data_IF_135619337011
#
_entry.id   IF_135619337011
#
_cell.length_a   1.000
_cell.length_b   1.000
_cell.length_c   1.000
_cell.angle_alpha   90.00
_cell.angle_beta   90.00
_cell.angle_gamma   90.00
#
_symmetry.space_group_name_H-M   'P 1'
#
loop_
_entity.id
_entity.type
_entity.pdbx_description
1 polymer ?
#
# COMPACT_ATOMS: atom_id res chain seq x y z
N UNK A 1 21.56 -1.04 45.84
CA UNK A 1 21.47 -1.64 44.93
C UNK A 1 20.60 -1.30 43.74
N UNK A 2 21.23 -0.41 42.75
CA UNK A 2 20.29 -0.03 41.23
C UNK A 2 19.75 -1.05 40.27
N UNK A 3 18.84 -1.78 40.18
CA UNK A 3 18.04 -2.54 39.56
C UNK A 3 17.48 -1.39 38.72
N UNK A 4 17.88 -0.82 37.87
CA UNK A 4 17.50 0.33 37.23
C UNK A 4 17.16 -0.82 35.79
N UNK A 5 15.64 -1.65 35.81
CA UNK A 5 15.05 -2.20 34.66
C UNK A 5 15.22 -1.46 33.21
N UNK A 6 15.48 -1.35 32.44
CA UNK A 6 15.99 -0.59 31.45
C UNK A 6 14.20 -1.33 30.47
N UNK A 7 13.86 -1.10 31.08
CA UNK A 7 12.19 -0.94 30.05
C UNK A 7 12.44 -0.96 28.52
N UNK A 8 12.48 -1.92 28.01
CA UNK A 8 12.82 -2.00 26.24
C UNK A 8 11.44 -0.81 25.86
N UNK A 9 12.29 0.12 25.12
CA UNK A 9 11.14 0.97 24.34
C UNK A 9 9.82 0.33 23.84
N UNK A 10 8.83 1.33 24.26
CA UNK A 10 7.45 0.98 23.72
C UNK A 10 7.57 0.62 22.07
N UNK A 11 7.23 -0.81 21.59
CA UNK A 11 6.82 -0.90 19.98
C UNK A 11 5.98 -0.20 19.47
N UNK A 12 6.94 0.88 18.94
CA UNK A 12 6.00 1.38 17.85
C UNK A 12 6.42 -0.12 16.45
N UNK A 13 5.68 -0.56 16.15
CA UNK A 13 5.30 -1.44 14.98
C UNK A 13 5.89 -1.11 13.46
N UNK A 14 6.13 0.71 13.25
CA UNK A 14 6.26 1.26 12.46
C UNK A 14 7.23 1.35 11.68
N UNK A 15 8.09 0.88 10.82
CA UNK A 15 9.58 1.36 10.30
C UNK A 15 9.33 1.98 9.50
N UNK A 16 10.22 3.13 9.58
CA UNK A 16 10.46 3.76 8.41
C UNK A 16 12.12 3.73 7.69
N UNK A 17 11.68 3.93 6.47
CA UNK A 17 12.46 3.08 5.59
C UNK A 17 13.24 4.40 4.99
N UNK A 18 14.96 4.52 4.29
CA UNK A 18 14.87 5.71 3.47
C UNK A 18 15.62 4.77 2.01
N UNK A 19 15.62 3.68 1.90
CA UNK A 19 15.83 2.80 1.32
C UNK A 19 15.32 1.92 0.75
N UNK A 20 15.02 0.99 -0.57
CA UNK A 20 14.19 -0.17 -1.01
C UNK A 20 14.88 -1.20 0.00
N UNK A 21 16.08 -1.57 0.21
CA UNK A 21 16.59 -2.58 1.14
C UNK A 21 15.97 -2.64 2.81
N UNK A 22 15.77 -1.38 2.93
CA UNK A 22 15.41 -0.84 4.39
C UNK A 22 13.84 -1.02 4.09
N UNK A 23 13.05 -1.29 3.32
CA UNK A 23 11.55 -2.01 3.00
C UNK A 23 11.56 -2.97 3.28
N UNK A 24 12.97 -4.23 2.95
CA UNK A 24 12.21 -5.85 3.85
C UNK A 24 12.14 -5.76 5.30
N UNK A 25 12.47 -4.82 6.05
CA UNK A 25 11.64 -4.72 7.07
C UNK A 25 10.32 -5.30 8.09
N UNK A 26 9.30 -5.43 7.24
CA UNK A 26 8.07 -5.60 6.58
C UNK A 26 8.32 -7.19 7.27
N UNK A 27 8.87 -7.92 6.95
CA UNK A 27 9.34 -9.23 6.91
C UNK A 27 9.59 -9.66 8.48
N UNK A 28 10.23 -8.59 9.38
CA UNK A 28 10.14 -8.72 11.02
C UNK A 28 9.06 -9.18 11.46
N UNK A 29 9.22 -9.90 12.29
CA UNK A 29 7.21 -10.29 13.27
C UNK A 29 7.04 -9.22 14.18
N UNK A 30 7.72 -7.89 14.20
CA UNK A 30 7.58 -7.33 15.13
C UNK A 30 7.32 -5.81 14.20
N UNK A 31 7.08 -5.71 12.92
CA UNK A 31 6.97 -5.07 11.84
C UNK A 31 5.28 -4.78 11.42
N UNK A 32 4.60 -4.49 11.59
CA UNK A 32 3.46 -4.22 10.92
C UNK A 32 3.73 -3.30 9.75
N UNK A 33 3.56 -2.19 9.89
CA UNK A 33 3.78 -1.30 8.48
C UNK A 33 5.50 -0.81 8.16
N UNK A 34 5.90 -0.81 6.98
CA UNK A 34 7.20 -0.25 6.35
C UNK A 34 7.03 0.97 5.42
N UNK A 35 7.29 2.19 5.63
CA UNK A 35 6.88 3.21 4.88
C UNK A 35 8.48 3.89 4.60
N UNK A 36 8.54 3.89 3.20
CA UNK A 36 9.33 4.52 2.29
C UNK A 36 8.98 5.75 1.84
N UNK A 37 9.86 6.85 2.49
CA UNK A 37 9.94 8.22 2.21
C UNK A 37 10.76 8.53 0.73
N UNK A 38 9.95 8.44 -0.06
CA UNK A 38 10.91 8.18 -1.50
C UNK A 38 11.54 9.23 -1.84
N UNK A 39 12.66 9.72 -2.57
CA UNK A 39 13.38 10.92 -2.96
C UNK A 39 12.32 11.84 -4.11
N UNK A 40 11.65 10.62 -4.60
CA UNK A 40 11.29 11.15 -5.67
C UNK A 40 10.29 10.82 -6.42
N UNK A 41 9.11 11.01 -7.44
CA UNK A 41 8.25 10.32 -7.77
C UNK A 41 7.67 10.76 -8.93
N UNK A 42 6.88 10.32 -10.21
CA UNK A 42 6.39 10.72 -11.13
C UNK A 42 5.39 11.67 -10.97
N UNK A 43 5.18 13.02 -11.48
CA UNK A 43 3.75 13.79 -11.29
C UNK A 43 2.89 13.47 -12.01
N UNK A 44 1.69 13.47 -11.83
CA UNK A 44 0.63 13.18 -12.27
C UNK A 44 -0.38 14.68 -12.23
N UNK A 45 -0.50 15.02 -13.68
CA UNK A 45 -1.23 16.28 -14.00
C UNK A 45 -2.79 16.80 -13.79
N UNK A 46 -3.87 15.33 -14.05
CA UNK A 46 -5.21 15.10 -14.04
C UNK A 46 -5.43 13.91 -14.97
N UNK A 47 -6.33 13.57 -13.82
CA UNK A 47 -6.90 12.18 -13.95
C UNK A 47 -8.73 12.31 -14.60
N UNK A 48 -8.63 13.02 -15.66
CA UNK A 48 -10.00 13.26 -16.03
C UNK A 48 -10.26 12.38 -17.34
N UNK A 49 -10.84 11.44 -17.48
CA UNK A 49 -11.38 10.02 -18.15
C UNK A 49 -10.33 9.19 -17.38
N UNK A 50 -9.74 9.13 -16.70
CA UNK A 50 -8.58 7.72 -16.10
C UNK A 50 -9.97 7.23 -14.85
N UNK A 51 -10.04 5.64 -15.87
CA UNK A 51 -10.68 4.79 -14.98
C UNK A 51 -10.46 3.63 -14.08
N UNK A 52 -10.03 2.61 -14.26
CA UNK A 52 -9.61 1.43 -12.99
C UNK A 52 -8.68 1.15 -13.92
N UNK A 53 -7.24 0.24 -13.52
CA UNK A 53 -6.43 -0.35 -13.97
C UNK A 53 -6.10 -1.35 -12.74
N UNK A 54 -6.40 -3.10 -13.80
CA UNK A 54 -6.79 -3.82 -12.50
C UNK A 54 -6.20 -5.30 -13.17
N UNK A 55 -5.24 -6.02 -13.05
CA UNK A 55 -4.35 -6.77 -13.32
C UNK A 55 -3.55 -7.85 -12.42
N UNK A 56 -3.31 -8.94 -13.60
CA UNK A 56 -2.82 -9.74 -12.77
C UNK A 56 -1.41 -9.68 -13.77
N UNK A 57 -0.15 -10.13 -13.28
CA UNK A 57 0.60 -10.23 -13.96
C UNK A 57 1.95 -11.19 -13.47
N UNK A 58 2.58 -11.31 -14.67
CA UNK A 58 4.08 -11.82 -14.12
C UNK A 58 5.06 -10.78 -13.71
N UNK A 59 6.09 -10.81 -12.93
CA UNK A 59 6.65 -9.69 -12.61
C UNK A 59 7.42 -9.44 -13.89
N UNK A 60 8.12 -10.23 -14.66
CA UNK A 60 8.93 -9.74 -15.50
C UNK A 60 8.26 -9.29 -16.82
N UNK A 61 6.63 -9.18 -16.85
CA UNK A 61 5.64 -8.49 -17.72
C UNK A 61 5.31 -7.64 -17.53
N UNK A 62 5.36 -7.22 -16.08
CA UNK A 62 4.47 -6.20 -15.56
C UNK A 62 4.42 -4.88 -16.01
N UNK A 63 5.52 -4.39 -16.24
CA UNK A 63 5.68 -3.17 -17.36
C UNK A 63 5.35 -3.19 -18.67
N UNK A 64 5.33 -4.44 -19.56
CA UNK A 64 4.62 -4.40 -20.84
C UNK A 64 3.63 -4.71 -20.71
N UNK A 65 2.71 -4.93 -19.70
CA UNK A 65 1.16 -4.78 -19.43
C UNK A 65 0.71 -3.97 -19.06
N UNK A 66 1.42 -3.01 -18.43
CA UNK A 66 1.24 -1.46 -17.89
C UNK A 66 0.96 -1.03 -18.74
N UNK A 67 2.08 -0.64 -19.86
CA UNK A 67 2.03 -0.03 -21.01
C UNK A 67 0.67 -0.11 -21.78
N UNK A 68 0.73 -1.42 -22.25
CA UNK A 68 -0.98 -2.02 -22.84
C UNK A 68 -2.13 -1.32 -22.15
N UNK A 69 -2.56 -1.78 -21.01
CA UNK A 69 -3.29 -0.68 -19.90
C UNK A 69 -3.81 0.54 -20.22
N UNK A 70 -2.20 1.05 -19.74
CA UNK A 70 -2.36 2.51 -20.28
C UNK A 70 -2.71 3.18 -21.59
N UNK A 71 -2.54 2.64 -22.58
CA UNK A 71 -2.99 2.56 -23.89
C UNK A 71 -4.53 2.44 -23.96
N UNK A 72 -5.02 1.70 -23.26
CA UNK A 72 -6.65 1.53 -23.18
C UNK A 72 -7.08 3.38 -22.43
N UNK A 73 -6.05 3.95 -21.74
CA UNK A 73 -6.71 5.02 -21.14
C UNK A 73 -6.84 6.27 -22.00
N UNK A 74 -7.53 7.34 -21.24
CA UNK A 74 -7.23 8.77 -22.34
C UNK A 74 -5.68 9.00 -22.27
N UNK A 75 -4.89 9.44 -23.45
CA UNK A 75 -3.83 9.42 -23.09
C UNK A 75 -3.61 10.90 -22.25
N UNK A 76 -1.89 10.40 -21.72
CA UNK A 76 -1.57 11.90 -20.99
C UNK A 76 0.08 11.07 -20.76
N UNK A 77 0.68 12.38 -20.47
CA UNK A 77 2.03 12.39 -21.01
C UNK A 77 2.50 11.88 -19.49
N UNK A 78 2.24 11.14 -18.65
CA UNK A 78 2.63 10.64 -17.09
C UNK A 78 2.85 9.31 -17.65
N UNK A 79 1.94 8.66 -18.20
CA UNK A 79 1.33 7.15 -18.42
C UNK A 79 2.68 6.14 -18.12
N UNK A 80 3.69 6.54 -19.18
CA UNK A 80 5.04 5.75 -19.71
C UNK A 80 6.03 5.77 -17.83
N UNK A 81 5.67 7.18 -17.16
CA UNK A 81 6.84 7.45 -15.99
C UNK A 81 5.80 6.68 -14.91
N UNK A 82 4.44 6.46 -14.69
CA UNK A 82 4.24 5.88 -13.54
C UNK A 82 3.68 4.07 -14.55
N UNK A 83 3.78 3.75 -15.22
CA UNK A 83 3.78 2.67 -15.86
C UNK A 83 5.50 1.97 -15.15
N UNK A 84 6.46 2.57 -15.33
CA UNK A 84 7.60 2.42 -15.13
C UNK A 84 8.39 2.41 -13.59
N UNK A 85 7.49 2.96 -12.87
CA UNK A 85 7.68 3.45 -11.48
C UNK A 85 6.51 1.87 -10.86
N UNK A 86 5.74 2.08 -11.44
CA UNK A 86 4.62 0.75 -10.57
C UNK A 86 5.58 -0.63 -10.85
N UNK A 87 6.11 -0.73 -12.22
CA UNK A 87 6.95 -1.93 -12.42
C UNK A 87 8.23 -1.84 -11.30
N UNK A 88 8.18 -1.19 -11.02
CA UNK A 88 10.29 -0.78 -10.30
C UNK A 88 9.73 -1.41 -9.05
N UNK A 89 8.21 -0.94 -8.38
CA UNK A 89 7.80 -0.94 -7.24
C UNK A 89 7.43 -2.83 -7.18
N UNK A 90 6.51 -3.12 -8.08
CA UNK A 90 6.17 -4.71 -8.63
C UNK A 90 7.48 -5.63 -8.03
N UNK A 91 8.72 -5.16 -8.71
CA UNK A 91 10.01 -5.85 -8.36
C UNK A 91 10.40 -5.88 -7.71
N UNK A 92 10.36 -4.70 -6.26
CA UNK A 92 10.55 -4.71 -5.42
C UNK A 92 9.95 -5.71 -4.22
N UNK A 93 8.48 -5.12 -4.36
CA UNK A 93 7.66 -5.91 -3.32
C UNK A 93 7.98 -7.58 -3.98
N UNK A 94 8.06 -7.77 -5.41
CA UNK A 94 7.94 -9.24 -5.07
C UNK A 94 9.18 -9.95 -4.94
N UNK A 95 10.47 -9.29 -4.88
CA UNK A 95 11.76 -9.83 -3.92
C UNK A 95 11.76 -9.88 -2.65
N UNK A 96 11.06 -8.60 -2.40
CA UNK A 96 10.51 -8.96 -0.72
C UNK A 96 9.58 -10.30 0.06
N UNK A 97 8.66 -10.37 -1.16
CA UNK A 97 7.63 -11.06 -0.59
C UNK A 97 7.40 -12.58 -1.49
N UNK A 98 8.54 -13.02 -2.40
CA UNK A 98 9.01 -14.22 -2.57
C UNK A 98 8.61 -14.44 -3.76
N UNK A 99 8.00 -13.87 -4.68
CA UNK A 99 6.39 -13.78 -5.31
C UNK A 99 7.04 -13.97 -7.11
N UNK A 100 6.15 -14.54 -7.65
CA UNK A 100 6.38 -14.75 -9.17
C UNK A 100 5.45 -13.81 -10.45
N UNK A 101 4.09 -13.39 -9.49
CA UNK A 101 3.43 -13.10 -9.92
C UNK A 101 2.87 -11.35 -8.62
N UNK A 102 2.22 -10.65 -9.02
CA UNK A 102 1.75 -9.83 -8.55
C UNK A 102 0.09 -9.03 -9.08
N UNK A 103 -0.21 -8.85 -7.98
CA UNK A 103 -1.96 -8.14 -8.62
C UNK A 103 -2.13 -6.48 -8.40
N UNK A 104 -1.51 -6.06 -9.61
CA UNK A 104 -1.17 -4.29 -9.84
C UNK A 104 -3.66 -4.06 -9.57
N UNK A 105 -3.26 -2.88 -8.49
CA UNK A 105 -4.98 -1.88 -8.82
C UNK A 105 -4.21 -0.69 -9.23
N UNK A 106 -4.90 0.30 -9.83
CA UNK A 106 -4.60 1.41 -9.81
C UNK A 106 -5.60 2.27 -10.37
N UNK A 107 -6.27 3.25 -9.24
CA UNK A 107 -7.86 3.63 -9.13
C UNK A 107 -8.01 5.04 -9.10
N UNK A 108 -8.36 5.37 -10.01
CA UNK A 108 -8.84 6.91 -9.61
C UNK A 108 -10.07 6.84 -8.20
N UNK A 109 -9.40 7.72 -7.29
CA UNK A 109 -10.79 7.69 -6.27
C UNK A 109 -11.06 9.15 -6.15
N UNK A 110 -12.60 9.00 -6.47
CA UNK A 110 -13.24 10.45 -6.41
C UNK A 110 -14.24 10.29 -5.06
N UNK A 111 -14.97 9.60 -4.20
CA UNK A 111 -15.97 9.02 -3.34
C UNK A 111 -15.21 8.50 -2.14
N UNK A 112 -16.11 8.44 -1.26
CA UNK A 112 -15.83 7.71 0.16
C UNK A 112 -15.54 6.12 0.08
N UNK A 113 -15.02 5.86 -0.72
CA UNK A 113 -14.70 4.59 -1.13
C UNK A 113 -13.60 4.19 0.42
N UNK A 114 -13.82 2.84 0.72
CA UNK A 114 -12.61 2.30 1.72
C UNK A 114 -12.81 4.04 2.85
N UNK A 115 -13.84 4.88 3.25
CA UNK A 115 -13.75 5.66 4.41
C UNK A 115 -13.21 4.78 6.15
N UNK A 116 -14.27 3.47 5.85
CA UNK A 116 -14.35 3.35 7.40
C UNK A 116 -12.93 2.32 7.61
N UNK A 117 -12.30 2.74 8.77
CA UNK A 117 -11.16 2.11 9.18
C UNK A 117 -11.10 0.57 9.32
N UNK A 118 -10.07 -0.08 8.64
CA UNK A 118 -10.04 -1.22 8.49
C UNK A 118 -8.59 -2.34 8.35
N UNK A 119 -8.37 -3.12 8.70
CA UNK A 119 -6.85 -4.12 7.91
C UNK A 119 -7.33 -4.92 7.35
N UNK A 120 -6.13 -4.83 6.27
CA UNK A 120 -6.88 -5.65 5.08
C UNK A 120 -6.78 -6.99 5.34
N UNK A 121 -7.88 -8.17 4.57
CA UNK A 121 -7.68 -9.62 4.89
C UNK A 121 -6.45 -10.26 3.47
N UNK A 122 -5.39 -9.81 3.87
CA UNK A 122 -3.83 -10.23 3.08
C UNK A 122 -2.71 -10.05 3.67
N UNK A 123 -1.56 -10.88 3.16
CA UNK A 123 -0.27 -11.29 4.11
C UNK A 123 0.36 -9.54 3.99
N UNK A 124 0.94 -9.37 2.29
CA UNK A 124 1.30 -7.57 2.77
C UNK A 124 0.80 -6.88 1.74
N UNK A 125 0.49 -6.02 1.66
CA UNK A 125 -0.49 -4.88 0.55
C UNK A 125 1.04 -3.39 0.64
N UNK A 126 0.95 -3.45 -0.83
CA UNK A 126 1.63 -2.04 -0.48
C UNK A 126 0.62 -1.41 -1.19
N UNK A 127 0.66 -0.09 -0.54
CA UNK A 127 0.11 1.29 -0.98
C UNK A 127 0.98 2.50 -1.19
N UNK A 128 0.43 3.45 -2.10
CA UNK A 128 1.32 4.14 -2.86
C UNK A 128 0.01 5.37 -3.43
N UNK A 129 -0.13 6.48 -2.80
CA UNK A 129 -0.95 7.81 -3.64
C UNK A 129 -0.09 8.63 -4.33
N UNK A 130 -0.25 8.73 -6.28
CA UNK A 130 0.73 9.12 -6.89
C UNK A 130 -0.03 10.53 -7.07
N UNK A 131 -1.36 11.20 -6.43
CA UNK A 131 -1.93 11.95 -6.64
C UNK A 131 -3.01 12.17 -5.23
N UNK A 132 -3.19 13.66 -4.87
CA UNK A 132 -4.47 13.78 -3.77
C UNK A 132 -3.72 12.83 -2.54
N UNK A 133 -4.73 13.40 -1.60
CA UNK A 133 -3.93 12.69 0.13
C UNK A 133 -3.75 11.15 0.30
N UNK A 134 -2.56 11.18 0.78
CA UNK A 134 -2.29 10.02 1.26
C UNK A 134 -3.35 9.40 1.95
N UNK A 135 -2.66 7.61 1.90
CA UNK A 135 -3.59 6.37 2.88
C UNK A 135 -3.37 7.02 4.43
N UNK A 136 -4.52 7.38 5.26
CA UNK A 136 -4.32 7.52 6.74
C UNK A 136 -4.43 6.06 7.37
N UNK A 137 -3.47 6.15 8.37
CA UNK A 137 -3.58 5.28 9.11
C UNK A 137 -3.61 5.25 10.86
N UNK A 138 -3.23 4.37 11.55
CA UNK A 138 -3.52 4.35 13.40
C UNK A 138 -2.53 4.35 13.47
N UNK A 139 -1.43 4.78 14.25
CA UNK A 139 -0.51 4.31 15.27
C UNK A 139 -1.22 3.99 16.81
N UNK A 140 -1.22 2.46 16.89
CA UNK A 140 -1.43 2.11 18.25
C UNK A 140 -0.44 2.69 19.14
N UNK A 141 -0.32 3.61 20.56
CA UNK A 141 0.99 3.30 21.44
C UNK A 141 0.43 2.78 22.49
N UNK A 142 1.17 2.07 23.20
CA UNK A 142 0.52 1.33 24.81
C UNK A 142 1.72 1.98 25.44
N UNK A 143 0.92 3.19 25.85
CA UNK A 143 2.00 3.72 27.08
C UNK A 143 1.71 3.09 28.19
N UNK A 144 2.90 2.17 28.27
CA UNK A 144 3.01 1.24 29.84
C UNK A 144 1.87 0.35 29.63
N UNK A 145 1.79 -0.78 30.87
CA UNK A 145 0.30 -1.94 30.38
C UNK A 145 -0.81 -1.47 31.28
N UNK A 146 -1.02 -0.50 32.03
CA UNK A 146 -1.82 -0.06 32.74
C UNK A 146 -2.56 1.26 32.03
N UNK A 147 -1.82 1.93 30.93
CA UNK A 147 -2.73 3.37 30.14
C UNK A 147 -3.15 2.64 29.10
N UNK A 148 -4.49 3.35 28.75
CA UNK A 148 -5.13 2.99 27.74
C UNK A 148 -4.45 3.90 26.12
N UNK A 149 -4.57 2.69 25.21
CA UNK A 149 -3.81 2.49 24.23
C UNK A 149 -3.93 4.16 23.54
N UNK A 150 -3.19 4.68 23.35
CA UNK A 150 -3.57 6.25 22.67
C UNK A 150 -3.45 5.86 20.76
N UNK A 151 -4.56 5.95 20.39
CA UNK A 151 -4.79 6.29 18.85
C UNK A 151 -4.46 7.21 18.08
N UNK A 152 -2.86 7.77 17.96
CA UNK A 152 -2.71 8.48 16.86
C UNK A 152 -3.22 8.41 15.22
N UNK A 153 -3.91 9.26 14.59
CA UNK A 153 -4.06 9.23 13.58
C UNK A 153 -2.63 9.82 12.76
N UNK A 154 -2.55 9.35 10.93
CA UNK A 154 -1.44 9.45 10.71
C UNK A 154 -1.88 9.46 8.98
N UNK A 155 -1.08 10.21 8.13
CA UNK A 155 -1.15 9.78 6.80
C UNK A 155 0.57 9.59 6.17
N UNK A 156 0.38 8.70 4.97
CA UNK A 156 1.48 8.86 4.04
C UNK A 156 0.99 9.90 3.54
N UNK A 157 2.91 10.43 3.12
CA UNK A 157 3.01 11.59 2.42
C UNK A 157 2.52 10.82 0.94
N UNK A 158 1.92 12.24 0.17
CA UNK A 158 2.05 11.79 -1.10
C UNK A 158 3.96 11.17 -1.88
N UNK A 159 2.85 10.29 -3.09
CA UNK A 159 4.32 9.54 -3.29
C UNK A 159 5.31 8.41 -2.39
N UNK A 160 4.60 8.57 -0.80
CA UNK A 160 5.56 7.48 -0.08
C UNK A 160 4.60 6.45 -0.31
N UNK A 161 5.71 5.06 0.39
CA UNK A 161 5.02 3.61 -0.42
C UNK A 161 4.89 3.17 0.97
N UNK A 162 3.83 2.96 1.56
CA UNK A 162 3.43 1.62 2.55
C UNK A 162 3.13 0.17 1.91
N UNK A 163 4.25 -0.78 2.97
CA UNK A 163 4.15 -1.70 3.18
C UNK A 163 2.97 -1.63 4.20
N UNK A 164 1.87 -2.69 4.22
CA UNK A 164 0.84 -2.95 5.41
C UNK A 164 0.89 -4.51 5.49
N UNK A 165 1.34 -4.89 6.46
CA UNK A 165 1.18 -6.12 6.96
C UNK A 165 -0.18 -6.61 7.04
N UNK A 166 -1.10 -7.51 6.47
CA UNK A 166 -2.32 -7.76 6.74
C UNK A 166 -2.85 -8.53 7.63
N UNK A 167 -4.05 -9.21 7.87
CA UNK A 167 -4.77 -9.75 9.03
C UNK A 167 -4.18 -10.93 8.77
N UNK A 168 -3.30 -11.60 7.58
CA UNK A 168 -2.96 -13.11 7.81
C UNK A 168 -1.67 -13.59 8.25
N UNK A 169 -0.84 -12.35 8.41
CA UNK A 169 0.13 -12.34 9.05
C UNK A 169 0.34 -11.61 10.64
N UNK A 170 -0.69 -10.69 10.92
CA UNK A 170 -0.54 -10.02 11.98
C UNK A 170 -1.50 -9.91 12.92
N UNK A 171 -2.88 -10.98 12.11
CA UNK A 171 -3.92 -11.20 12.85
C UNK A 171 -4.06 -9.43 13.53
N UNK A 172 -4.89 -9.44 14.57
CA UNK A 172 -5.70 -8.38 15.33
C UNK A 172 -4.30 -6.45 15.83
N UNK A 173 -3.38 -7.39 15.43
CA UNK A 173 -2.11 -5.80 15.28
C UNK A 173 -1.78 -5.70 14.05
N UNK A 174 -2.44 -6.18 12.77
CA UNK A 174 -2.28 -5.50 11.24
C UNK A 174 -2.55 -4.03 11.96
N UNK A 175 -2.02 -3.51 10.89
CA UNK A 175 -2.16 -1.88 10.49
C UNK A 175 -3.61 -1.38 10.64
N UNK A 176 -4.62 -0.60 11.30
CA UNK A 176 -5.58 0.06 10.66
C UNK A 176 -5.39 1.52 9.88
N UNK A 177 -6.36 1.12 8.81
CA UNK A 177 -6.11 2.57 7.24
C UNK A 177 -7.43 2.49 7.61
N UNK A 178 -7.56 3.67 6.40
CA UNK A 178 -8.63 3.85 5.71
C UNK A 178 -7.64 4.83 3.97
N UNK A 179 -8.58 5.10 3.43
CA UNK A 179 -8.72 6.20 2.14
C UNK A 179 -9.33 7.47 3.14
N UNK A 180 -8.61 8.59 3.10
CA UNK A 180 -9.29 9.90 3.43
C UNK A 180 -10.77 9.78 3.21
N UNK A 181 -11.39 10.91 3.95
CA UNK A 181 -12.90 11.12 2.89
C UNK A 181 -13.09 12.26 2.41
N UNK A 182 -12.61 12.21 0.99
CA UNK A 182 -12.43 13.07 0.10
C UNK A 182 -14.02 13.75 -0.84
N UNK A 183 -14.97 12.92 -0.43
CA UNK A 183 -16.68 13.35 -0.84
C UNK A 183 -16.39 14.69 -0.62
N UNK A 184 -17.51 15.54 -2.18
CA UNK A 184 -17.94 16.72 -2.19
C UNK A 184 -16.80 17.88 -1.66
N UNK A 185 -15.54 17.23 -1.45
CA UNK A 185 -14.02 18.24 -1.41
C UNK A 185 -13.88 18.87 -2.79
N UNK A 186 -14.08 17.83 -3.98
CA UNK A 186 -13.52 18.11 -5.09
C UNK A 186 -11.96 17.94 -5.43
N UNK A 187 -11.56 17.22 -4.44
CA UNK A 187 -10.10 16.57 -4.19
C UNK A 187 -10.78 15.12 -5.27
N UNK A 188 -9.05 14.93 -5.80
CA UNK A 188 -9.19 13.27 -6.36
C UNK A 188 -8.20 12.33 -5.50
N UNK A 189 -8.09 11.33 -6.11
CA UNK A 189 -6.88 10.13 -5.87
C UNK A 189 -6.63 9.86 -7.17
N UNK A 190 -5.14 9.29 -7.32
CA UNK A 190 -4.99 8.35 -7.64
C UNK A 190 -3.94 7.18 -6.76
N UNK A 191 -4.33 6.29 -6.61
CA UNK A 191 -4.15 5.19 -5.96
C UNK A 191 -3.61 4.16 -6.49
N UNK A 192 -2.58 3.84 -5.90
CA UNK A 192 -2.13 2.44 -6.30
C UNK A 192 -2.01 1.68 -5.37
N UNK A 193 -2.01 -0.01 -5.16
CA UNK A 193 -2.41 -0.86 -4.79
C UNK A 193 -1.37 -2.16 -4.97
N UNK A 194 -0.76 -2.75 -5.01
CA UNK A 194 -0.10 -4.03 -5.28
C UNK A 194 -0.34 -5.15 -3.97
N UNK A 195 -0.64 -6.52 -4.57
CA UNK A 195 -0.69 -7.84 -3.45
C UNK A 195 0.02 -8.67 -4.17
N UNK A 196 -0.12 -9.94 -2.87
CA UNK A 196 0.15 -10.90 -3.63
C UNK A 196 -1.11 -11.81 -4.23
N UNK A 197 -0.76 -12.36 -5.27
CA UNK A 197 -1.76 -13.58 -5.27
C UNK A 197 -2.28 -13.91 -4.57
N UNK A 198 -3.80 -14.35 -4.70
CA UNK A 198 -4.39 -15.16 -3.46
C UNK A 198 -3.88 -16.67 -3.39
N UNK A 199 -4.27 -17.32 -2.23
CA UNK A 199 -3.31 -18.45 -1.83
C UNK A 199 -4.24 -19.41 -3.05
N UNK A 200 -3.20 -20.58 -3.47
CA UNK A 200 -3.37 -21.45 -4.43
C UNK A 200 -5.08 -21.76 -4.54
N UNK A 201 -5.76 -22.20 -3.32
CA UNK A 201 -6.40 -23.14 -2.98
C UNK A 201 -8.10 -21.74 -3.29
N UNK A 202 -7.58 -20.43 -3.32
CA UNK A 202 -8.82 -19.27 -3.87
C UNK A 202 -8.50 -18.78 -5.29
N UNK A 203 -7.26 -19.37 -5.66
CA UNK A 203 -6.82 -18.73 -7.05
C UNK A 203 -8.21 -18.25 -8.17
N UNK A 204 -8.72 -19.52 -8.37
CA UNK A 204 -10.12 -19.90 -9.15
C UNK A 204 -11.30 -18.59 -8.83
N UNK A 205 -11.52 -18.77 -7.56
CA UNK A 205 -12.68 -18.10 -6.68
C UNK A 205 -11.82 -16.48 -7.60
N UNK A 206 -10.80 -16.60 -7.36
CA UNK A 206 -10.35 -14.50 -7.33
C UNK A 206 -10.16 -14.48 -9.28
N UNK A 207 -9.93 -15.17 -10.05
CA UNK A 207 -9.88 -14.64 -11.22
C UNK A 207 -10.85 -14.33 -11.73
N UNK A 208 -12.46 -15.33 -11.41
CA UNK A 208 -13.96 -15.06 -11.76
C UNK A 208 -14.45 -13.83 -10.84
N UNK A 209 -13.64 -12.91 -9.55
CA UNK A 209 -13.96 -11.90 -9.38
C UNK A 209 -13.23 -10.88 -10.12
N UNK A 210 -12.32 -10.95 -10.60
CA UNK A 210 -11.21 -10.37 -11.33
C UNK A 210 -11.86 -9.83 -12.34
N UNK A 211 -12.66 -10.56 -12.96
CA UNK A 211 -13.38 -10.40 -14.42
C UNK A 211 -14.90 -9.95 -14.14
N UNK A 212 -14.94 -9.84 -13.57
CA UNK A 212 -16.35 -8.69 -13.36
C UNK A 212 -16.70 -7.15 -12.92
N UNK A 213 -15.52 -7.03 -12.60
CA UNK A 213 -14.79 -5.40 -13.06
C UNK A 213 -14.72 -4.93 -14.18
#
# INVERSE_FOLDING_TARGET
MNGATILAPVRSHVHRARTVEAFAAILDPDVNLAIWERPSMPSVASLDGFGTIQMTATVDRAHAALIDAFAQQPPAAWHADIAADIAALAQSFAAIMNLSHVVIRLERVVSDACKRWHADYVSVRLICTYRGSGTQWIERSAETADAPAVETLRSLALGAVGLFKGRILAGEQAIVHRSPPIAGTGEEQLLFVIDGPPPAETAALWERAMQRG
#
